data_IF_780596446145
#
_entry.id   IF_780596446145
#
_cell.length_a   1.000
_cell.length_b   1.000
_cell.length_c   1.000
_cell.angle_alpha   90.00
_cell.angle_beta   90.00
_cell.angle_gamma   90.00
#
_symmetry.space_group_name_H-M   'P 1'
#
loop_
_entity.id
_entity.type
_entity.pdbx_description
1 polymer ?
#
# COMPACT_ATOMS: atom_id res chain seq x y z
N UNK A 1 -24.62 -7.94 -10.60
CA UNK A 1 -23.35 -7.36 -9.62
C UNK A 1 -24.25 -7.59 -7.82
N UNK A 2 -23.60 -7.17 -7.36
CA UNK A 2 -23.93 -7.36 -5.36
C UNK A 2 -24.92 -5.92 -5.31
N UNK A 3 -25.93 -5.82 -5.59
CA UNK A 3 -26.78 -4.44 -4.64
C UNK A 3 -26.52 -3.72 -3.48
N UNK A 4 -27.07 -2.46 -3.19
CA UNK A 4 -27.05 -2.01 -2.52
C UNK A 4 -27.65 -2.51 -1.28
N UNK A 5 -28.46 -3.08 -1.69
CA UNK A 5 -29.04 -3.90 -0.23
C UNK A 5 -28.14 -5.00 0.63
N UNK A 6 -27.75 -6.09 -0.42
CA UNK A 6 -26.97 -7.14 -0.05
C UNK A 6 -25.67 -6.15 1.03
N UNK A 7 -25.14 -5.36 0.37
CA UNK A 7 -24.05 -4.37 0.93
C UNK A 7 -24.38 -4.32 2.28
N UNK A 8 -25.40 -3.49 2.28
CA UNK A 8 -26.27 -2.41 3.53
C UNK A 8 -26.37 -4.11 5.11
N UNK A 9 -27.40 -5.37 3.91
CA UNK A 9 -27.23 -6.33 5.24
C UNK A 9 -25.67 -6.88 5.70
N UNK A 10 -25.13 -7.30 4.72
CA UNK A 10 -23.67 -7.42 5.35
C UNK A 10 -23.04 -6.43 6.33
N UNK A 11 -23.25 -5.20 6.04
CA UNK A 11 -22.54 -4.60 7.30
C UNK A 11 -23.46 -4.37 8.19
N UNK A 12 -24.34 -4.07 8.34
CA UNK A 12 -25.56 -4.50 9.61
C UNK A 12 -25.16 -5.87 10.19
N UNK A 13 -25.31 -6.68 9.23
CA UNK A 13 -24.72 -8.31 10.05
C UNK A 13 -23.16 -8.44 11.17
N UNK A 14 -22.48 -7.71 10.00
CA UNK A 14 -21.40 -7.42 10.80
C UNK A 14 -21.11 -7.67 12.44
N UNK A 15 -21.60 -5.71 11.93
CA UNK A 15 -21.98 -5.11 13.76
C UNK A 15 -22.39 -6.05 14.31
N UNK A 16 -23.51 -6.92 14.05
CA UNK A 16 -24.25 -7.73 15.24
C UNK A 16 -23.66 -8.81 15.62
N UNK A 17 -22.99 -8.98 14.44
CA UNK A 17 -21.76 -10.43 15.27
C UNK A 17 -20.80 -9.85 16.11
N UNK A 18 -20.12 -8.53 15.62
CA UNK A 18 -19.13 -7.81 16.47
C UNK A 18 -19.74 -7.75 18.03
N UNK A 19 -21.17 -6.88 18.00
CA UNK A 19 -21.68 -7.09 19.53
C UNK A 19 -22.26 -7.96 20.38
N UNK A 20 -22.81 -9.05 19.71
CA UNK A 20 -23.11 -10.50 20.19
C UNK A 20 -21.80 -11.19 20.54
N UNK A 21 -20.62 -10.79 20.39
CA UNK A 21 -19.40 -11.31 20.79
C UNK A 21 -18.31 -10.53 21.85
N UNK A 22 -19.34 -8.83 22.39
CA UNK A 22 -18.78 -8.31 23.06
C UNK A 22 -17.66 -7.13 22.40
N UNK A 23 -17.12 -7.40 21.20
CA UNK A 23 -15.95 -6.47 20.32
C UNK A 23 -16.48 -5.06 20.25
N UNK A 24 -15.78 -4.01 20.38
CA UNK A 24 -15.86 -3.07 20.34
C UNK A 24 -15.55 -2.06 19.28
N UNK A 25 -15.57 -2.97 18.15
CA UNK A 25 -15.04 -2.80 16.54
C UNK A 25 -14.16 -3.50 15.96
N UNK A 26 -13.80 -3.31 14.93
CA UNK A 26 -12.71 -3.93 14.18
C UNK A 26 -12.43 -3.56 13.05
N UNK A 27 -10.71 -3.98 12.83
CA UNK A 27 -10.33 -3.90 11.53
C UNK A 27 -10.64 -4.51 10.29
N UNK A 28 -10.97 -3.92 9.05
CA UNK A 28 -11.37 -4.42 7.92
C UNK A 28 -10.22 -4.07 6.80
N UNK A 29 -10.43 -4.79 6.18
CA UNK A 29 -9.50 -4.94 5.08
C UNK A 29 -10.07 -4.09 3.47
N UNK A 30 -9.89 -2.48 3.02
CA UNK A 30 -10.64 -2.06 2.76
C UNK A 30 -10.06 -1.66 1.39
N UNK A 31 -8.90 -1.90 1.43
CA UNK A 31 -8.00 -1.95 0.05
C UNK A 31 -7.60 -3.11 -0.08
N UNK A 32 -6.99 -4.43 -1.25
CA UNK A 32 -6.31 -5.24 -1.55
C UNK A 32 -6.96 -6.01 -2.85
N UNK A 33 -5.64 -6.78 -3.61
CA UNK A 33 -5.71 -7.33 -4.31
C UNK A 33 -5.79 -5.99 -5.72
N UNK A 34 -5.46 -4.35 -5.13
CA UNK A 34 -5.76 -3.66 -6.22
C UNK A 34 -7.50 -2.95 -6.09
N UNK A 35 -7.78 -3.59 -5.32
CA UNK A 35 -9.57 -2.85 -5.51
C UNK A 35 -9.58 -2.28 -4.22
N UNK A 36 -10.58 -1.31 -4.26
CA UNK A 36 -10.62 -0.54 -3.31
C UNK A 36 -12.77 -1.19 -3.00
N UNK A 37 -12.91 -0.74 -1.64
CA UNK A 37 -14.10 -0.71 -1.28
C UNK A 37 -14.84 1.03 -1.54
N UNK A 38 -14.46 1.88 -2.16
CA UNK A 38 -14.62 2.96 -2.79
C UNK A 38 -14.14 2.68 -4.18
N UNK A 39 -15.11 3.85 -4.57
CA UNK A 39 -14.48 4.16 -5.84
C UNK A 39 -13.40 5.40 -6.40
N UNK A 40 -12.39 4.36 -6.23
CA UNK A 40 -11.07 5.19 -6.38
C UNK A 40 -10.41 5.39 -8.05
N UNK A 41 -9.72 6.95 -7.20
CA UNK A 41 -8.84 7.51 -9.03
C UNK A 41 -7.54 6.78 -8.81
N UNK A 42 -7.43 6.13 -7.75
CA UNK A 42 -5.57 5.70 -7.69
C UNK A 42 -5.58 4.44 -7.85
N UNK A 43 -6.80 3.39 -7.58
CA UNK A 43 -6.69 2.11 -7.82
C UNK A 43 -7.34 1.43 -8.58
N UNK A 44 -7.06 0.35 -9.14
CA UNK A 44 -7.91 -0.40 -10.16
C UNK A 44 -9.71 -0.36 -9.93
N UNK A 45 -10.10 -0.34 -10.89
CA UNK A 45 -11.61 -0.36 -10.80
C UNK A 45 -11.63 -1.88 -10.03
N UNK A 46 -12.74 -2.12 -9.42
CA UNK A 46 -12.88 -3.18 -8.05
C UNK A 46 -13.46 -4.44 -9.00
N UNK A 47 -13.40 -5.07 -9.71
CA UNK A 47 -13.59 -6.62 -9.81
C UNK A 47 -14.04 -7.35 -8.95
N UNK A 48 -13.42 -7.00 -7.91
CA UNK A 48 -13.61 -8.16 -6.59
C UNK A 48 -14.72 -7.68 -5.58
N UNK A 49 -15.47 -6.43 -5.82
CA UNK A 49 -16.28 -5.51 -4.89
C UNK A 49 -17.38 -5.69 -5.89
N UNK A 50 -17.33 -5.26 -6.89
CA UNK A 50 -18.46 -5.13 -8.02
C UNK A 50 -18.15 -5.98 -9.18
N UNK A 51 -18.61 -6.92 -9.17
CA UNK A 51 -18.16 -8.12 -10.47
C UNK A 51 -18.49 -7.49 -11.64
N UNK A 52 -19.10 -6.35 -11.87
CA UNK A 52 -19.72 -5.93 -13.02
C UNK A 52 -19.33 -4.65 -14.31
N UNK A 53 -17.99 -4.82 -13.56
CA UNK A 53 -17.27 -3.95 -14.32
C UNK A 53 -16.75 -3.87 -16.04
N UNK A 54 -17.60 -4.73 -16.58
CA UNK A 54 -17.52 -5.10 -17.89
C UNK A 54 -18.87 -5.30 -18.35
N UNK A 55 -19.80 -6.24 -17.60
CA UNK A 55 -20.91 -6.70 -18.26
C UNK A 55 -22.70 -6.16 -17.99
N UNK A 56 -22.37 -5.29 -17.04
CA UNK A 56 -23.55 -4.64 -16.72
C UNK A 56 -23.43 -3.07 -15.89
N UNK A 57 -22.45 -2.46 -16.83
CA UNK A 57 -22.42 -0.94 -17.36
C UNK A 57 -23.95 -0.29 -17.82
N UNK A 58 -24.99 -0.81 -17.79
CA UNK A 58 -26.47 -0.58 -18.19
C UNK A 58 -27.28 -0.68 -16.53
N UNK A 59 -26.85 -1.28 -15.76
CA UNK A 59 -27.77 -1.05 -14.52
C UNK A 59 -27.60 -0.82 -13.20
N UNK A 60 -26.40 -0.18 -13.02
CA UNK A 60 -26.30 0.48 -11.76
C UNK A 60 -25.29 1.57 -12.27
N UNK A 61 -25.91 3.10 -12.13
CA UNK A 61 -25.32 4.13 -13.19
C UNK A 61 -24.39 4.92 -11.89
N UNK A 62 -24.28 4.41 -10.43
CA UNK A 62 -23.33 4.96 -9.59
C UNK A 62 -22.18 3.88 -9.21
N UNK A 63 -20.90 4.20 -9.14
CA UNK A 63 -20.08 3.42 -8.63
C UNK A 63 -20.63 3.44 -6.51
N UNK A 64 -20.48 2.19 -6.20
CA UNK A 64 -20.52 1.47 -4.65
C UNK A 64 -19.24 2.16 -3.74
N UNK A 65 -19.56 2.68 -2.86
CA UNK A 65 -19.15 3.33 -2.03
C UNK A 65 -19.61 2.61 -0.65
N UNK A 66 -18.73 1.64 -0.60
CA UNK A 66 -19.03 0.02 0.32
C UNK A 66 -18.21 0.96 1.74
N UNK A 67 -16.90 1.40 1.76
CA UNK A 67 -16.46 1.91 2.71
C UNK A 67 -17.28 2.86 3.86
N UNK A 68 -17.92 3.86 3.25
CA UNK A 68 -18.82 4.83 3.49
C UNK A 68 -20.25 4.24 4.22
N UNK A 69 -20.95 2.83 3.68
CA UNK A 69 -21.62 2.22 4.07
C UNK A 69 -21.06 1.65 5.47
N UNK A 70 -20.24 1.05 5.56
CA UNK A 70 -19.17 0.52 6.46
C UNK A 70 -19.29 1.68 8.24
N UNK A 71 -18.53 2.42 7.30
CA UNK A 71 -18.21 3.56 8.42
C UNK A 71 -19.43 4.37 9.17
N UNK A 72 -20.28 4.19 8.51
CA UNK A 72 -21.92 4.59 8.73
C UNK A 72 -22.46 4.16 10.08
N UNK A 73 -22.77 2.89 9.24
CA UNK A 73 -23.12 1.27 10.19
C UNK A 73 -22.29 1.28 11.93
N UNK A 74 -21.21 1.07 11.47
CA UNK A 74 -20.73 1.29 12.76
C UNK A 74 -20.43 2.27 13.84
N UNK A 75 -20.68 3.45 12.74
CA UNK A 75 -20.74 4.41 13.66
C UNK A 75 -22.38 4.65 14.47
N UNK A 76 -23.64 4.39 13.85
CA UNK A 76 -24.58 4.38 14.64
C UNK A 76 -24.57 3.16 15.87
N UNK A 77 -23.59 2.12 15.40
CA UNK A 77 -23.98 1.21 16.50
C UNK A 77 -23.33 1.04 17.17
N UNK A 78 -22.19 2.45 17.40
CA UNK A 78 -21.02 2.36 18.75
C UNK A 78 -19.50 1.97 18.58
N UNK A 79 -19.51 1.08 17.16
CA UNK A 79 -18.47 0.37 16.97
C UNK A 79 -17.38 1.22 16.64
N UNK A 80 -15.94 0.94 16.63
CA UNK A 80 -15.14 1.39 15.89
C UNK A 80 -14.69 0.64 14.65
N UNK A 81 -14.22 1.49 13.83
CA UNK A 81 -13.61 0.97 12.58
C UNK A 81 -11.74 1.40 12.19
N UNK A 82 -11.00 0.51 11.98
CA UNK A 82 -9.84 0.56 11.19
C UNK A 82 -9.70 0.42 9.69
N UNK A 83 -10.05 1.11 8.94
CA UNK A 83 -9.48 0.81 7.88
C UNK A 83 -8.01 0.48 7.20
N UNK A 84 -8.25 -0.91 6.79
CA UNK A 84 -6.91 -1.81 6.14
C UNK A 84 -6.35 -1.58 5.19
N UNK A 85 -5.05 -1.34 4.52
CA UNK A 85 -4.72 -1.76 2.81
C UNK A 85 -3.95 -2.35 3.17
N UNK A 86 -4.04 -3.11 2.20
CA UNK A 86 -2.64 -4.48 1.80
C UNK A 86 -2.40 -3.74 0.19
N UNK A 87 -1.01 -3.35 -0.04
CA UNK A 87 -0.53 -2.97 -1.09
C UNK A 87 0.23 -4.41 -1.85
N UNK A 88 -0.54 -5.22 -2.56
CA UNK A 88 0.09 -6.51 -2.93
C UNK A 88 -0.29 -6.63 -4.72
N UNK A 89 -0.45 -5.58 -5.14
CA UNK A 89 -1.49 -5.37 -6.26
C UNK A 89 -0.74 -4.45 -6.86
N UNK A 90 -0.76 -4.69 -8.54
CA UNK A 90 0.39 -3.52 -8.73
C UNK A 90 -0.60 -2.05 -9.31
N UNK A 91 -0.03 -0.95 -8.81
CA UNK A 91 -0.61 0.47 -8.87
C UNK A 91 -0.27 1.19 -10.49
N UNK A 92 -1.83 1.66 -10.57
CA UNK A 92 -1.78 2.14 -11.87
C UNK A 92 -0.69 3.37 -12.37
N UNK A 93 -0.65 4.31 -11.65
CA UNK A 93 0.01 5.37 -11.42
C UNK A 93 1.82 4.91 -11.28
N UNK A 94 2.02 4.17 -10.79
CA UNK A 94 3.25 3.17 -10.51
C UNK A 94 4.12 2.62 -11.83
N UNK A 95 2.65 1.45 -12.46
CA UNK A 95 3.08 1.14 -13.67
C UNK A 95 3.31 1.84 -14.87
N UNK A 96 2.27 2.96 -15.17
CA UNK A 96 2.35 4.21 -16.04
C UNK A 96 4.02 4.68 -16.16
N UNK A 97 4.79 4.62 -14.90
CA UNK A 97 5.71 5.19 -14.60
C UNK A 97 7.00 4.02 -15.23
N UNK A 98 6.90 2.55 -15.20
CA UNK A 98 7.42 2.01 -15.43
C UNK A 98 8.17 1.46 -16.69
N UNK A 99 6.77 1.98 -17.75
CA UNK A 99 6.90 2.01 -18.98
C UNK A 99 7.39 3.05 -19.92
N UNK A 100 7.70 4.08 -18.89
CA UNK A 100 8.32 5.34 -19.28
C UNK A 100 9.88 5.98 -18.90
N UNK A 101 10.61 6.67 -19.73
CA UNK A 101 11.86 7.09 -18.77
C UNK A 101 11.99 7.14 -17.86
N UNK A 102 11.11 7.66 -16.88
CA UNK A 102 10.86 7.31 -15.15
C UNK A 102 11.58 6.19 -14.72
N UNK A 103 11.45 4.90 -15.27
CA UNK A 103 11.48 3.63 -14.66
C UNK A 103 12.38 3.39 -13.65
N UNK A 104 13.95 4.40 -13.66
CA UNK A 104 14.86 3.47 -12.90
C UNK A 104 14.47 3.94 -11.61
N UNK A 105 14.73 3.37 -10.87
CA UNK A 105 14.35 3.23 -9.34
C UNK A 105 13.30 3.08 -8.98
N UNK A 106 12.19 2.60 -9.81
CA UNK A 106 10.87 1.58 -8.91
C UNK A 106 10.57 0.34 -9.04
N UNK A 107 11.32 -0.17 -9.83
CA UNK A 107 12.00 -1.65 -9.70
C UNK A 107 12.78 -2.03 -8.61
N UNK A 108 12.03 -3.13 -8.08
CA UNK A 108 13.50 -3.51 -6.36
C UNK A 108 14.60 -4.43 -7.27
N UNK A 109 15.25 -4.31 -7.75
CA UNK A 109 16.89 -5.01 -8.34
C UNK A 109 17.45 -5.27 -7.29
N UNK A 110 17.32 -6.59 -7.22
CA UNK A 110 18.23 -7.59 -6.06
C UNK A 110 19.69 -7.95 -6.95
N UNK A 111 20.81 -8.58 -6.00
CA UNK A 111 22.32 -9.16 -6.06
C UNK A 111 22.15 -9.67 -7.75
N UNK A 112 21.26 -10.81 -8.50
CA UNK A 112 21.27 -10.89 -9.81
C UNK A 112 20.95 -9.45 -10.45
N UNK A 113 20.74 -8.24 -10.33
CA UNK A 113 20.69 -7.31 -11.45
C UNK A 113 18.92 -6.88 -12.19
N UNK A 114 18.42 -8.03 -11.66
CA UNK A 114 17.05 -8.16 -11.91
C UNK A 114 16.27 -7.81 -11.30
N UNK A 115 14.99 -7.27 -12.24
CA UNK A 115 13.75 -6.59 -10.92
C UNK A 115 12.95 -7.82 -10.84
N UNK A 116 12.66 -7.73 -8.99
CA UNK A 116 12.34 -8.98 -8.84
C UNK A 116 10.57 -8.62 -9.09
N UNK A 117 9.92 -10.21 -9.40
CA UNK A 117 8.82 -10.35 -9.83
C UNK A 117 7.86 -10.78 -8.31
N UNK A 118 6.35 -10.68 -8.30
CA UNK A 118 5.77 -11.21 -7.19
C UNK A 118 5.35 -12.56 -7.68
N UNK A 119 4.61 -12.82 -6.81
CA UNK A 119 4.34 -14.89 -6.98
C UNK A 119 3.02 -14.71 -8.52
N UNK A 120 2.00 -13.59 -7.49
CA UNK A 120 0.72 -13.45 -8.31
C UNK A 120 0.99 -12.12 -9.98
N UNK A 121 2.08 -12.22 -10.64
CA UNK A 121 2.80 -11.73 -11.27
C UNK A 121 2.87 -10.58 -11.14
N UNK A 122 3.25 -9.15 -12.09
CA UNK A 122 4.00 -7.86 -12.10
C UNK A 122 5.17 -7.77 -10.89
N UNK A 123 5.42 -6.15 -10.93
CA UNK A 123 6.90 -6.11 -10.61
C UNK A 123 6.73 -5.82 -8.99
N UNK A 124 7.80 -6.34 -8.41
CA UNK A 124 8.09 -5.83 -6.70
C UNK A 124 8.55 -4.55 -6.67
N UNK A 125 7.72 -3.65 -6.21
CA UNK A 125 8.61 -1.78 -6.55
C UNK A 125 9.29 -1.95 -5.79
N UNK A 126 10.24 -0.48 -5.24
CA UNK A 126 10.95 -0.78 -4.47
C UNK A 126 10.32 0.64 -3.75
N UNK A 127 10.16 0.34 -2.41
CA UNK A 127 9.12 0.98 -1.80
C UNK A 127 10.33 2.60 -0.74
N UNK A 128 11.58 2.13 -1.56
CA UNK A 128 12.34 3.24 -0.98
C UNK A 128 12.21 4.33 -2.09
N UNK A 129 11.81 4.13 -3.11
CA UNK A 129 11.83 5.26 -4.21
C UNK A 129 10.48 6.06 -4.12
N UNK A 130 10.61 7.99 -3.61
CA UNK A 130 9.91 8.66 -3.53
C UNK A 130 8.33 8.59 -4.08
N UNK A 131 8.30 8.19 -5.44
CA UNK A 131 7.67 7.62 -6.54
C UNK A 131 6.39 7.02 -5.58
N UNK A 132 7.02 5.68 -6.36
CA UNK A 132 6.25 4.45 -5.21
C UNK A 132 5.73 5.13 -3.73
N UNK A 133 6.64 5.83 -2.87
CA UNK A 133 5.80 6.46 -1.67
C UNK A 133 4.68 6.94 -2.08
N UNK A 134 4.55 7.73 -3.09
CA UNK A 134 3.67 8.91 -3.13
C UNK A 134 2.38 8.25 -3.68
N UNK A 135 2.79 7.34 -4.33
CA UNK A 135 1.57 6.67 -5.15
C UNK A 135 0.96 5.73 -4.11
N UNK A 136 1.54 5.40 -2.99
CA UNK A 136 0.75 4.96 -1.47
C UNK A 136 -0.04 6.28 -1.19
N UNK A 137 0.82 7.01 -0.59
CA UNK A 137 0.10 8.10 -0.04
C UNK A 137 -1.10 9.01 -0.56
N UNK A 138 -1.18 8.72 -2.30
CA UNK A 138 -2.40 9.08 -2.74
C UNK A 138 -3.25 8.58 -2.03
N UNK A 139 -3.20 6.96 -2.20
CA UNK A 139 -4.29 5.92 -2.26
C UNK A 139 -5.01 6.11 -0.43
N UNK A 140 -3.82 6.42 0.11
CA UNK A 140 -4.17 6.79 1.97
C UNK A 140 -4.71 7.85 2.07
N UNK A 141 -4.62 9.25 0.93
CA UNK A 141 -4.93 10.34 1.23
C UNK A 141 -6.55 10.36 0.76
N UNK A 142 -6.75 9.31 -0.33
CA UNK A 142 -7.84 9.50 -1.00
C UNK A 142 -9.30 8.73 0.11
N UNK A 143 -8.41 7.66 0.42
CA UNK A 143 -9.38 7.07 2.04
C UNK A 143 -9.52 7.86 2.85
N UNK A 144 -8.64 8.72 3.64
CA UNK A 144 -8.99 9.46 4.63
C UNK A 144 -9.74 10.86 4.34
N UNK A 145 -9.56 11.56 3.31
CA UNK A 145 -10.30 12.27 2.66
C UNK A 145 -11.96 12.18 2.88
N UNK A 146 -12.42 10.59 2.59
CA UNK A 146 -13.82 9.81 2.28
C UNK A 146 -14.25 9.63 3.72
N UNK A 147 -13.13 9.60 4.81
CA UNK A 147 -13.24 8.72 6.09
C UNK A 147 -13.25 9.93 6.45
N UNK A 148 -13.35 11.18 6.22
CA UNK A 148 -13.41 12.54 7.10
C UNK A 148 -14.36 12.77 8.03
N UNK A 149 -14.87 13.10 9.25
CA UNK A 149 -16.02 13.07 10.29
C UNK A 149 -16.48 11.82 10.41
N UNK A 150 -16.07 10.55 9.77
CA UNK A 150 -16.28 9.29 10.64
C UNK A 150 -16.28 8.75 12.14
N UNK A 151 -17.55 9.26 12.51
CA UNK A 151 -16.95 8.93 14.52
C UNK A 151 -16.34 7.18 14.52
N UNK A 152 -16.73 6.31 13.64
CA UNK A 152 -16.24 5.14 13.80
C UNK A 152 -14.68 4.98 13.32
N UNK A 153 -14.31 5.61 13.06
CA UNK A 153 -12.72 5.77 12.47
C UNK A 153 -11.48 5.82 13.12
N UNK A 154 -11.36 5.00 13.79
CA UNK A 154 -10.04 5.39 15.09
C UNK A 154 -8.98 5.11 14.64
N UNK A 155 -8.64 4.64 13.49
CA UNK A 155 -7.09 5.11 12.97
C UNK A 155 -7.11 4.22 11.50
N UNK A 156 -6.11 3.63 10.78
CA UNK A 156 -5.51 3.51 9.42
C UNK A 156 -4.84 2.18 9.74
N UNK A 157 -4.91 0.96 9.25
CA UNK A 157 -3.58 0.13 9.26
C UNK A 157 -2.77 -0.15 7.80
N UNK A 158 -1.78 -0.32 7.38
CA UNK A 158 -0.96 -0.50 6.22
C UNK A 158 -0.46 -2.35 6.25
N UNK A 159 -1.08 -3.27 5.65
CA UNK A 159 -0.68 -4.29 5.61
C UNK A 159 0.39 -4.94 5.28
N UNK A 160 1.52 -5.33 5.63
CA UNK A 160 2.61 -5.79 5.12
C UNK A 160 2.45 -7.06 4.89
N UNK A 161 1.71 -7.44 3.71
CA UNK A 161 1.31 -8.53 3.35
C UNK A 161 2.83 -9.41 2.63
N UNK A 162 2.96 -10.64 2.89
CA UNK A 162 4.60 -11.36 1.92
C UNK A 162 4.18 -11.18 0.83
N UNK A 163 3.42 -10.77 -0.16
CA UNK A 163 3.00 -10.75 -1.53
C UNK A 163 3.35 -9.23 -1.64
N UNK A 164 2.91 -8.38 -0.73
CA UNK A 164 3.36 -7.63 -0.84
C UNK A 164 4.70 -6.68 -1.10
N UNK A 165 4.76 -5.05 -1.61
CA UNK A 165 5.57 -4.88 -2.04
C UNK A 165 6.24 -3.31 -1.09
N UNK A 166 5.06 -3.10 -0.36
CA UNK A 166 5.44 -2.14 1.07
C UNK A 166 6.92 -2.44 2.06
N UNK A 167 7.51 -3.55 2.14
CA UNK A 167 8.60 -3.98 2.67
C UNK A 167 9.87 -4.69 1.41
N UNK A 168 10.56 -4.43 2.27
CA UNK A 168 12.11 -5.11 1.24
C UNK A 168 11.87 -6.22 1.70
N UNK A 169 12.16 -7.21 0.80
CA UNK A 169 12.73 -8.68 1.30
C UNK A 169 13.86 -9.14 1.57
N UNK A 170 14.90 -8.39 1.76
CA UNK A 170 16.07 -8.56 2.70
C UNK A 170 16.78 -7.45 2.06
N UNK A 171 18.17 -8.11 2.76
CA UNK A 171 19.40 -6.89 2.65
C UNK A 171 19.75 -6.65 1.20
N UNK A 172 20.16 -7.91 0.17
CA UNK A 172 19.77 -7.62 -1.54
C UNK A 172 18.80 -7.28 -2.07
N UNK A 173 18.61 -6.25 -1.72
CA UNK A 173 17.59 -5.66 -2.16
C UNK A 173 17.07 -4.45 -2.50
N UNK A 174 16.61 -3.54 -3.58
CA UNK A 174 16.85 -1.88 -4.10
C UNK A 174 18.45 -1.60 -4.07
N UNK A 175 19.15 -2.23 -5.11
CA UNK A 175 20.60 -2.33 -5.57
C UNK A 175 20.69 -1.90 -6.69
N UNK A 176 19.49 -1.66 -7.18
CA UNK A 176 19.59 -0.51 -8.46
C UNK A 176 20.10 0.51 -8.68
N UNK A 177 20.75 1.00 -9.82
CA UNK A 177 21.46 1.97 -9.95
C UNK A 177 21.45 3.42 -9.19
N UNK A 178 19.94 4.09 -9.39
CA UNK A 178 19.43 5.00 -8.70
C UNK A 178 19.10 5.28 -7.46
N UNK A 179 18.95 3.73 -6.91
CA UNK A 179 18.69 3.86 -5.66
C UNK A 179 19.92 3.17 -4.20
N UNK A 180 21.41 2.80 -5.44
CA UNK A 180 22.40 2.67 -4.49
C UNK A 180 23.08 3.71 -4.73
N UNK A 181 22.87 4.83 -5.68
CA UNK A 181 23.50 6.01 -5.60
C UNK A 181 23.08 7.32 -4.91
N UNK A 182 21.96 7.13 -4.46
CA UNK A 182 21.32 7.80 -3.36
C UNK A 182 21.79 7.55 -2.26
N UNK A 183 21.81 6.05 -1.58
CA UNK A 183 22.97 5.92 -0.26
C UNK A 183 24.06 6.03 -0.26
N UNK A 184 24.92 5.91 -1.56
CA UNK A 184 26.17 6.46 -1.57
C UNK A 184 26.24 8.13 -1.47
N UNK A 185 25.16 8.74 -1.88
CA UNK A 185 25.54 9.95 -1.54
C UNK A 185 25.22 10.58 -0.16
N UNK A 186 24.20 9.75 0.70
CA UNK A 186 24.18 9.83 1.94
C UNK A 186 24.91 9.44 3.10
N UNK A 187 25.44 8.26 2.83
CA UNK A 187 26.53 7.39 3.57
C UNK A 187 28.05 7.97 3.31
N UNK A 188 28.26 8.30 2.11
CA UNK A 188 29.60 8.23 1.51
C UNK A 188 30.14 6.80 1.27
N UNK A 189 31.05 6.96 0.02
CA UNK A 189 31.57 5.76 -0.45
C UNK A 189 31.58 5.66 -1.96
N UNK A 190 32.26 4.90 -2.66
CA UNK A 190 32.70 4.55 -4.57
C UNK A 190 31.71 3.40 -4.47
N UNK A 191 30.98 3.56 -5.86
CA UNK A 191 30.19 2.43 -6.29
C UNK A 191 30.87 1.79 -7.12
N UNK A 192 30.30 0.44 -7.33
CA UNK A 192 30.71 -0.95 -7.87
C UNK A 192 30.45 -0.58 -9.10
N UNK A 193 31.38 -0.68 -10.02
CA UNK A 193 31.27 -0.77 -11.28
C UNK A 193 31.22 -1.98 -11.83
N UNK A 194 31.03 -2.02 -13.47
CA UNK A 194 30.68 -3.71 -14.22
C UNK A 194 29.44 -4.12 -14.24
N UNK A 195 29.54 -5.34 -15.26
CA UNK A 195 28.21 -6.33 -14.97
C UNK A 195 27.82 -6.89 -13.71
N UNK A 196 29.00 -6.95 -12.98
CA UNK A 196 28.66 -7.89 -11.38
C UNK A 196 28.14 -6.79 -10.51
N UNK A 197 28.44 -5.70 -10.84
CA UNK A 197 28.00 -4.17 -9.94
C UNK A 197 27.06 -4.91 -8.72
N UNK A 198 25.73 -5.24 -9.39
CA UNK A 198 24.69 -5.57 -8.28
C UNK A 198 24.75 -6.78 -6.92
N UNK A 199 26.05 -7.91 -7.82
CA UNK A 199 26.44 -9.06 -6.83
C UNK A 199 27.68 -8.14 -6.03
N UNK A 200 28.65 -7.29 -5.98
CA UNK A 200 29.60 -6.54 -5.64
C UNK A 200 28.75 -5.70 -4.23
N UNK A 201 27.60 -5.25 -4.52
CA UNK A 201 26.62 -4.22 -3.67
C UNK A 201 25.80 -5.06 -2.79
N UNK A 202 25.71 -5.93 -3.20
CA UNK A 202 24.41 -7.26 -2.39
C UNK A 202 25.83 -7.57 -1.17
N UNK A 203 27.19 -8.13 -1.66
CA UNK A 203 27.88 -8.49 -0.53
C UNK A 203 28.55 -7.22 0.60
N UNK A 204 28.68 -5.59 0.16
CA UNK A 204 28.83 -4.63 1.01
C UNK A 204 27.77 -4.68 2.01
N UNK A 205 26.70 -4.74 1.06
CA UNK A 205 25.47 -4.52 2.30
C UNK A 205 24.75 -5.39 3.07
N UNK A 206 25.32 -6.98 2.62
CA UNK A 206 25.03 -8.12 3.60
C UNK A 206 26.52 -7.92 4.86
N UNK A 207 27.55 -7.37 4.35
CA UNK A 207 28.71 -7.32 4.94
C UNK A 207 29.59 -5.96 5.67
N UNK A 208 30.04 -5.08 5.28
CA UNK A 208 30.76 -3.95 5.63
C UNK A 208 29.76 -2.82 5.29
N UNK A 209 28.96 -2.66 4.67
CA UNK A 209 28.13 -1.49 4.93
C UNK A 209 26.74 -1.84 5.05
N UNK A 210 26.37 -3.38 6.35
CA UNK A 210 24.80 -3.35 6.36
C UNK A 210 24.53 -2.72 7.43
N UNK A 211 24.65 -1.97 8.21
CA UNK A 211 24.69 -1.16 9.65
C UNK A 211 24.10 0.51 8.74
N UNK A 212 24.90 1.21 7.77
CA UNK A 212 24.55 2.05 7.26
C UNK A 212 23.49 1.97 6.17
N UNK A 213 23.75 0.98 5.71
CA UNK A 213 22.27 0.63 4.85
C UNK A 213 20.72 0.29 5.37
N UNK A 214 20.90 -0.44 6.46
CA UNK A 214 19.69 -0.59 7.18
C UNK A 214 19.56 0.78 7.65
N UNK A 215 20.50 1.58 8.36
CA UNK A 215 20.21 3.06 8.90
C UNK A 215 19.33 3.94 7.83
N UNK A 216 19.96 4.04 6.78
CA UNK A 216 19.89 4.58 5.55
C UNK A 216 18.33 4.21 5.04
N UNK A 217 17.98 3.04 4.77
CA UNK A 217 16.18 2.52 4.99
C UNK A 217 15.33 3.06 5.91
N UNK A 218 15.88 3.33 6.73
CA UNK A 218 14.95 3.70 7.92
C UNK A 218 14.88 5.07 7.76
N UNK A 219 15.68 5.94 7.42
CA UNK A 219 15.38 7.37 7.46
C UNK A 219 15.19 7.76 5.93
N UNK A 220 14.52 6.55 4.99
CA UNK A 220 14.25 6.78 3.57
C UNK A 220 12.82 6.41 3.51
N UNK A 221 12.38 5.75 4.61
CA UNK A 221 10.29 4.85 4.81
C UNK A 221 9.99 6.27 5.85
N UNK A 222 8.56 6.59 5.14
CA UNK A 222 7.80 7.13 5.96
C UNK A 222 7.52 6.74 7.09
N UNK A 223 8.11 7.46 7.97
CA UNK A 223 8.06 7.43 10.09
C UNK A 223 6.43 6.84 9.98
N UNK A 224 5.62 6.65 9.23
CA UNK A 224 4.30 5.24 9.21
C UNK A 224 4.76 4.08 8.78
N UNK A 225 5.78 3.37 8.47
CA UNK A 225 5.97 2.58 8.09
C UNK A 225 6.76 1.46 8.77
N UNK A 226 7.29 1.78 10.16
CA UNK A 226 8.38 1.32 10.89
C UNK A 226 6.58 0.94 11.93
N UNK A 227 7.46 -0.20 12.13
CA UNK A 227 6.75 -1.04 13.33
C UNK A 227 6.33 0.24 14.81
N UNK A 228 5.32 0.46 14.75
CA UNK A 228 5.34 2.01 15.79
C UNK A 228 4.46 3.02 15.21
N UNK A 229 2.92 2.75 15.51
CA UNK A 229 1.72 3.58 14.84
C UNK A 229 2.24 5.68 15.00
N UNK A 230 2.53 5.59 13.79
CA UNK A 230 2.61 7.36 13.73
C UNK A 230 0.89 7.90 13.70
N UNK A 231 0.58 8.68 14.53
CA UNK A 231 -0.86 9.57 15.17
C UNK A 231 -1.29 10.39 14.05
N UNK A 232 -2.36 9.75 13.19
CA UNK A 232 -2.86 10.17 12.05
C UNK A 232 -3.71 11.44 12.35
N UNK A 233 -3.60 11.62 13.30
CA UNK A 233 -4.45 13.19 13.64
C UNK A 233 -3.56 14.71 13.11
N UNK A 234 -2.36 14.37 12.95
CA UNK A 234 -1.34 15.68 12.36
C UNK A 234 -1.79 15.72 10.61
N UNK A 235 -2.61 15.15 10.09
CA UNK A 235 -2.37 15.16 8.57
C UNK A 235 -4.37 15.52 8.34
N UNK A 236 -4.84 15.84 9.43
CA UNK A 236 -6.33 16.73 9.37
C UNK A 236 -5.95 18.15 10.08
N UNK A 237 -5.16 18.56 9.44
CA UNK A 237 -5.21 20.48 9.95
C UNK A 237 -6.38 20.99 9.92
N UNK A 238 -6.90 21.87 11.39
CA UNK A 238 -7.64 22.34 11.49
C UNK A 238 -8.43 23.15 10.26
#
# INVERSE_FOLDING_TARGET
>A
GVDWVSHLAAARHSADCLRSQGLAGAMVTVYSDGAALWPSACTRGAPRWDATSVADAGWDPLPKDILEVLARVYGREGLSLVPALSFDAPLPAVEALLNGPAAPGIACVGRDGRPRRLAGGGTHYNVLDPRVQAAVEATVVEMAARLRGASAVTGVALLLSHDGWLHLPGLASGLDDATFSRFLAAAGGEDASGADRHAVRARLVEGPLREQWLAWRATEMPPGAAPGGADLRAAAGD
#
